data_IF_470358867495
#
_entry.id   IF_470358867495
#
_cell.length_a   1.000
_cell.length_b   1.000
_cell.length_c   1.000
_cell.angle_alpha   90.00
_cell.angle_beta   90.00
_cell.angle_gamma   90.00
#
_symmetry.space_group_name_H-M   'P 1'
#
loop_
_entity.id
_entity.type
_entity.pdbx_description
1 polymer ?
#
# COMPACT_ATOMS: atom_id res chain seq x y z
N UNK A 1 -14.28 -5.58 4.46
CA UNK A 1 -13.59 -6.08 6.30
C UNK A 1 -12.13 -5.36 6.03
N UNK A 2 -11.65 -4.83 7.34
CA UNK A 2 -10.37 -4.44 6.94
C UNK A 2 -9.68 -5.37 7.39
N UNK A 3 -8.35 -4.68 6.44
CA UNK A 3 -6.86 -5.93 6.70
C UNK A 3 -6.53 -5.49 7.47
N UNK A 4 -6.43 -6.31 8.64
CA UNK A 4 -5.57 -6.05 10.14
C UNK A 4 -4.49 -6.10 10.35
N UNK A 5 -3.82 -6.23 9.46
CA UNK A 5 -2.26 -5.48 9.08
C UNK A 5 -2.26 -4.09 8.45
N UNK A 6 -2.61 -3.52 8.13
CA UNK A 6 -3.00 -2.06 7.21
C UNK A 6 -3.56 -0.85 8.02
N UNK A 7 -2.48 0.03 8.45
CA UNK A 7 -2.90 1.11 8.57
C UNK A 7 -3.50 1.99 7.66
N UNK A 8 -4.66 2.32 7.92
CA UNK A 8 -5.79 3.83 7.74
C UNK A 8 -5.55 4.74 7.91
N UNK A 9 -4.65 5.66 7.14
CA UNK A 9 -4.32 7.17 8.02
C UNK A 9 -5.26 8.07 6.75
N UNK A 10 -5.48 9.25 7.11
CA UNK A 10 -5.92 10.16 6.39
C UNK A 10 -4.88 10.96 5.41
N UNK A 11 -5.06 10.78 4.11
CA UNK A 11 -3.86 11.59 2.93
C UNK A 11 -4.85 12.75 2.65
N UNK A 12 -3.81 13.66 3.27
CA UNK A 12 -4.19 15.42 1.96
C UNK A 12 -3.54 14.97 1.06
N UNK A 13 -4.01 14.92 -0.35
CA UNK A 13 -3.60 15.23 -1.70
C UNK A 13 -4.48 16.27 -2.47
N UNK A 14 -3.27 16.79 -3.30
CA UNK A 14 -3.64 17.25 -4.68
C UNK A 14 -4.60 16.53 -5.41
N UNK A 15 -5.94 17.04 -5.93
CA UNK A 15 -6.64 16.63 -6.63
C UNK A 15 -6.22 16.40 -7.91
N UNK A 16 -5.10 17.22 -8.37
CA UNK A 16 -5.01 16.61 -10.04
C UNK A 16 -4.36 15.57 -9.61
N UNK A 17 -3.07 15.13 -9.22
CA UNK A 17 -1.95 14.56 -8.31
C UNK A 17 -3.35 12.79 -8.50
N UNK A 18 -3.95 13.12 -7.41
CA UNK A 18 -4.51 11.93 -7.27
C UNK A 18 -5.57 11.12 -8.66
N UNK A 19 -6.35 12.60 -9.16
CA UNK A 19 -6.88 12.27 -10.88
C UNK A 19 -5.96 11.16 -11.51
N UNK A 20 -4.69 11.43 -11.64
CA UNK A 20 -3.96 11.00 -12.52
C UNK A 20 -3.51 9.22 -12.21
N UNK A 21 -3.57 9.39 -10.27
CA UNK A 21 -3.49 8.05 -9.68
C UNK A 21 -4.62 7.42 -9.94
N UNK A 22 -5.61 7.77 -10.21
CA UNK A 22 -6.64 6.80 -10.56
C UNK A 22 -6.39 6.40 -12.15
N UNK A 23 -6.10 7.51 -13.08
CA UNK A 23 -6.08 6.83 -14.22
C UNK A 23 -5.09 5.64 -14.53
N UNK A 24 -3.92 6.06 -13.91
CA UNK A 24 -3.00 4.94 -13.49
C UNK A 24 -3.20 3.36 -13.42
N UNK A 25 -4.12 3.79 -12.19
CA UNK A 25 -4.84 2.34 -11.65
C UNK A 25 -5.55 2.36 -12.57
N UNK A 26 -6.30 2.77 -12.95
CA UNK A 26 -7.57 2.16 -14.35
C UNK A 26 -6.52 1.29 -15.41
N UNK A 27 -5.74 2.34 -15.69
CA UNK A 27 -5.04 1.14 -17.38
C UNK A 27 -4.21 0.13 -16.64
N UNK A 28 -3.77 0.04 -14.89
CA UNK A 28 -3.14 -1.24 -14.95
C UNK A 28 -4.30 -2.15 -14.33
N UNK A 29 -5.50 -2.01 -14.10
CA UNK A 29 -6.42 -2.86 -13.90
C UNK A 29 -6.38 -2.95 -12.26
N UNK A 30 -6.45 -1.98 -11.39
CA UNK A 30 -5.27 -2.08 -10.29
C UNK A 30 -6.95 -1.04 -9.29
N UNK A 31 -6.90 -1.23 -8.26
CA UNK A 31 -7.75 -0.89 -7.10
C UNK A 31 -6.46 0.43 -6.45
N UNK A 32 -6.82 2.03 -6.63
CA UNK A 32 -6.34 3.22 -6.80
C UNK A 32 -5.87 2.93 -5.65
N UNK A 33 -6.25 2.33 -4.09
CA UNK A 33 -5.36 1.87 -2.65
C UNK A 33 -4.07 1.01 -3.54
N UNK A 34 -4.19 0.13 -4.10
CA UNK A 34 -3.02 -1.04 -4.45
C UNK A 34 -1.97 0.08 -5.22
N UNK A 35 -2.67 1.02 -5.99
CA UNK A 35 -1.73 1.95 -7.00
C UNK A 35 -1.10 2.52 -6.20
N UNK A 36 -1.45 3.33 -5.55
CA UNK A 36 -0.67 4.15 -4.18
C UNK A 36 0.12 3.43 -3.47
N UNK A 37 -0.15 2.31 -2.89
CA UNK A 37 1.09 1.63 -2.03
C UNK A 37 1.87 1.22 -3.11
N UNK A 38 1.64 1.00 -4.14
CA UNK A 38 3.31 0.29 -5.32
C UNK A 38 3.60 1.36 -5.33
N UNK A 39 2.98 2.38 -5.66
CA UNK A 39 4.31 3.88 -6.39
C UNK A 39 5.11 4.22 -4.62
N UNK A 40 4.17 4.16 -3.53
CA UNK A 40 5.02 4.31 -2.42
C UNK A 40 6.02 3.45 -1.91
N UNK A 41 5.85 2.04 -2.32
CA UNK A 41 6.98 1.15 -2.00
C UNK A 41 8.13 1.18 -3.09
N UNK A 42 7.69 1.71 -4.58
CA UNK A 42 8.74 1.89 -5.55
C UNK A 42 9.36 3.04 -5.00
N UNK A 43 8.71 4.51 -4.50
CA UNK A 43 9.37 5.73 -4.52
C UNK A 43 10.63 5.45 -2.59
N UNK A 44 10.21 4.67 -1.96
CA UNK A 44 10.81 4.15 -0.73
C UNK A 44 12.07 3.36 -1.38
N UNK A 45 12.13 2.28 -2.28
CA UNK A 45 13.20 1.48 -2.47
C UNK A 45 13.85 2.16 -3.76
N UNK A 46 13.36 3.54 -4.14
CA UNK A 46 14.40 4.05 -5.12
C UNK A 46 15.60 5.09 -4.39
N UNK A 47 14.68 5.87 -2.91
CA UNK A 47 15.15 6.60 -2.34
C UNK A 47 16.67 5.91 -1.22
N UNK A 48 15.87 4.53 -0.79
CA UNK A 48 16.43 4.23 0.31
C UNK A 48 17.39 2.58 -0.02
N UNK A 49 17.02 2.27 -0.86
CA UNK A 49 17.62 0.65 -1.49
C UNK A 49 16.81 -0.26 -0.68
N UNK A 50 15.75 -0.11 0.18
CA UNK A 50 15.62 -1.13 0.92
C UNK A 50 14.02 -1.44 0.27
N UNK A 51 14.21 -2.63 0.16
CA UNK A 51 12.45 -3.12 -0.07
C UNK A 51 11.65 -3.14 1.17
N UNK A 52 10.63 -2.82 1.21
CA UNK A 52 9.83 -3.08 2.49
C UNK A 52 9.09 -3.99 1.84
N UNK A 53 9.40 -5.22 2.77
CA UNK A 53 8.73 -6.69 2.29
C UNK A 53 7.60 -6.57 2.97
N UNK A 54 6.14 -7.43 2.12
CA UNK A 54 5.28 -7.70 2.75
C UNK A 54 5.69 -8.12 4.16
N UNK A 55 4.77 -7.19 5.55
CA UNK A 55 5.23 -8.13 6.58
C UNK A 55 4.46 -9.89 6.22
N UNK A 56 5.37 -10.74 6.29
CA UNK A 56 4.99 -12.00 6.46
C UNK A 56 3.52 -12.30 7.64
N UNK A 57 2.45 -13.01 6.79
CA UNK A 57 1.43 -13.18 8.13
C UNK A 57 2.16 -14.01 9.03
N UNK A 58 2.80 -14.42 10.01
CA UNK A 58 3.39 -15.07 11.34
C UNK A 58 2.34 -15.29 11.93
N UNK A 59 1.26 -15.90 11.71
CA UNK A 59 0.25 -16.36 12.41
C UNK A 59 0.56 -16.30 13.87
N UNK A 60 -0.73 -15.86 14.52
CA UNK A 60 -0.44 -15.62 15.64
C UNK A 60 -0.22 -17.59 16.40
N UNK A 61 1.07 -18.00 17.11
CA UNK A 61 1.23 -19.45 17.47
C UNK A 61 -0.31 -19.11 19.05
N UNK A 62 -1.64 -19.34 18.58
CA UNK A 62 -2.19 -19.80 19.62
C UNK A 62 -1.60 -20.91 20.77
N UNK A 63 -0.85 -20.53 21.84
CA UNK A 63 -1.10 -20.92 23.01
C UNK A 63 -2.13 -21.91 23.13
N UNK A 64 -2.46 -22.84 22.99
CA UNK A 64 -3.59 -23.55 23.31
C UNK A 64 -3.07 -23.60 25.15
N UNK A 65 -4.01 -23.60 25.90
CA UNK A 65 -3.87 -24.04 27.61
C UNK A 65 -5.31 -24.07 28.12
#
# INVERSE_FOLDING_TARGET
>A
MASPDKKSFLLRIDPQLWSEIERLAAAELRSVNAQVEYLLRDAVRARTGSNPQKPSATAPKRSSR
#
